data_IF_800616450820
#
_entry.id   IF_800616450820
#
_cell.length_a   1.000
_cell.length_b   1.000
_cell.length_c   1.000
_cell.angle_alpha   90.00
_cell.angle_beta   90.00
_cell.angle_gamma   90.00
#
_symmetry.space_group_name_H-M   'P 1'
#
loop_
_entity.id
_entity.type
_entity.pdbx_description
1 polymer ?
#
# COMPACT_ATOMS: atom_id res chain seq x y z
N UNK A 1 66.20 39.26 -13.36
CA UNK A 1 67.02 37.90 -12.56
C UNK A 1 65.99 37.69 -12.53
N UNK A 2 65.33 35.95 -12.76
CA UNK A 2 64.35 34.98 -12.12
C UNK A 2 63.37 34.98 -12.43
N UNK A 3 62.80 33.66 -13.14
CA UNK A 3 62.22 32.96 -13.20
C UNK A 3 60.33 33.55 -13.58
N UNK A 4 59.75 32.57 -14.33
CA UNK A 4 58.49 32.15 -14.81
C UNK A 4 57.60 31.21 -13.30
N UNK A 5 56.17 31.17 -13.50
CA UNK A 5 55.19 30.28 -13.36
C UNK A 5 54.25 30.59 -13.84
N UNK A 6 54.06 29.68 -15.36
CA UNK A 6 52.99 29.47 -16.10
C UNK A 6 52.10 28.55 -15.21
N UNK A 7 50.58 28.76 -14.65
CA UNK A 7 49.96 27.50 -14.31
C UNK A 7 48.72 27.85 -14.71
N UNK A 8 48.38 27.19 -15.85
CA UNK A 8 46.58 26.72 -16.93
C UNK A 8 46.10 26.48 -15.70
N UNK A 9 44.40 26.52 -15.36
CA UNK A 9 43.47 25.66 -14.42
C UNK A 9 42.07 25.62 -15.21
N UNK A 10 41.56 24.93 -15.30
CA UNK A 10 40.86 24.51 -16.76
C UNK A 10 39.37 24.88 -15.99
N UNK A 11 38.92 25.18 -17.35
CA UNK A 11 37.21 25.29 -17.61
C UNK A 11 36.39 23.90 -16.96
N UNK A 12 35.62 24.27 -15.81
CA UNK A 12 34.58 23.37 -15.48
C UNK A 12 33.80 22.92 -16.60
N UNK A 13 33.56 22.13 -17.22
CA UNK A 13 32.58 21.44 -17.98
C UNK A 13 32.12 20.91 -17.26
N UNK A 14 30.78 21.75 -17.34
CA UNK A 14 29.33 21.23 -16.87
C UNK A 14 28.90 19.76 -17.65
N UNK A 15 29.29 18.45 -17.51
CA UNK A 15 28.66 17.58 -17.63
C UNK A 15 27.12 17.64 -17.43
N UNK A 16 25.97 18.41 -17.82
CA UNK A 16 24.56 17.93 -17.38
C UNK A 16 24.42 16.63 -18.07
N UNK A 17 24.84 15.64 -17.27
CA UNK A 17 23.87 14.15 -17.35
C UNK A 17 22.35 14.37 -17.82
N UNK A 18 21.88 14.54 -18.86
CA UNK A 18 20.84 14.25 -19.25
C UNK A 18 20.55 12.79 -18.77
N UNK A 19 19.74 12.31 -17.88
CA UNK A 19 18.92 11.41 -18.04
C UNK A 19 18.68 11.07 -19.15
N UNK A 20 18.44 10.03 -19.45
CA UNK A 20 17.90 8.84 -20.77
C UNK A 20 16.44 9.25 -20.54
N UNK A 21 15.59 10.22 -21.13
CA UNK A 21 14.38 9.99 -21.35
C UNK A 21 14.06 8.78 -21.91
N UNK A 22 13.42 7.26 -21.11
CA UNK A 22 13.31 6.47 -21.71
C UNK A 22 12.00 6.32 -22.80
N UNK A 23 12.74 6.29 -23.82
CA UNK A 23 11.27 6.36 -25.08
C UNK A 23 11.28 5.29 -24.98
N UNK A 24 9.96 5.49 -24.51
CA UNK A 24 8.84 3.91 -24.37
C UNK A 24 8.34 3.51 -25.85
N UNK A 25 8.75 2.42 -26.04
CA UNK A 25 7.71 1.83 -27.63
C UNK A 25 6.56 2.10 -27.39
N UNK A 26 5.79 1.75 -28.30
CA UNK A 26 4.47 2.40 -28.58
C UNK A 26 3.79 0.98 -28.20
N UNK A 27 4.21 -0.13 -28.09
CA UNK A 27 3.39 -1.61 -27.72
C UNK A 27 3.67 -1.12 -25.67
N UNK A 28 4.80 -0.33 -25.37
CA UNK A 28 4.59 0.08 -24.00
C UNK A 28 3.64 0.70 -23.40
N UNK A 29 3.60 2.13 -24.11
CA UNK A 29 2.70 3.36 -23.86
C UNK A 29 0.86 2.49 -24.26
N UNK A 30 0.63 1.95 -25.16
CA UNK A 30 -0.58 1.08 -25.75
C UNK A 30 -1.11 0.41 -24.15
N UNK A 31 0.39 -0.27 -23.34
CA UNK A 31 -0.60 -1.42 -22.33
C UNK A 31 -0.22 -0.74 -21.22
N UNK A 32 0.52 0.46 -21.03
CA UNK A 32 0.47 1.71 -20.12
C UNK A 32 -1.34 2.09 -20.03
N UNK A 33 -1.69 2.41 -21.10
CA UNK A 33 -2.92 3.09 -21.11
C UNK A 33 -3.96 2.04 -20.87
N UNK A 34 -4.24 0.59 -21.62
CA UNK A 34 -5.20 -0.37 -20.75
C UNK A 34 -4.64 -0.31 -19.56
N UNK A 35 -3.72 -0.58 -18.85
CA UNK A 35 -3.89 -0.78 -16.98
C UNK A 35 -4.33 0.94 -16.95
N UNK A 36 -3.89 2.23 -16.92
CA UNK A 36 -4.73 2.62 -16.61
C UNK A 36 -5.94 3.01 -16.56
N UNK A 37 -7.03 2.31 -17.76
CA UNK A 37 -8.21 2.44 -17.35
C UNK A 37 -8.83 1.43 -16.58
N UNK A 38 -7.91 -0.08 -16.67
CA UNK A 38 -8.28 -0.80 -15.35
C UNK A 38 -8.55 -0.11 -14.20
N UNK A 39 -7.43 0.48 -13.78
CA UNK A 39 -6.90 1.59 -12.54
C UNK A 39 -7.85 2.24 -12.42
N UNK A 40 -8.31 3.04 -13.41
CA UNK A 40 -9.49 4.01 -13.46
C UNK A 40 -10.50 3.63 -13.02
N UNK A 41 -11.07 2.66 -14.00
CA UNK A 41 -12.63 1.77 -13.77
C UNK A 41 -12.27 1.07 -11.96
N UNK A 42 -11.38 0.64 -11.61
CA UNK A 42 -11.20 0.38 -9.83
C UNK A 42 -11.76 1.95 -9.13
N UNK A 43 -11.00 2.56 -9.67
CA UNK A 43 -10.98 3.83 -8.45
C UNK A 43 -12.68 4.07 -8.60
N UNK A 44 -13.13 3.75 -9.77
CA UNK A 44 -14.49 4.74 -9.67
C UNK A 44 -15.69 3.59 -8.78
N UNK A 45 -15.29 2.85 -8.43
CA UNK A 45 -15.96 1.54 -7.76
C UNK A 45 -16.85 2.08 -6.33
N UNK A 46 -17.89 2.39 -6.04
CA UNK A 46 -18.48 2.72 -5.14
C UNK A 46 -18.17 1.74 -3.25
N UNK A 47 -17.81 0.59 -3.79
CA UNK A 47 -17.62 -0.16 -2.65
C UNK A 47 -15.96 -0.15 -2.34
N UNK A 48 -14.96 0.74 -2.66
CA UNK A 48 -13.56 0.90 -2.46
C UNK A 48 -13.56 1.20 -1.38
N UNK A 49 -14.51 2.96 -1.56
CA UNK A 49 -13.89 3.81 -0.40
C UNK A 49 -15.37 4.78 -0.32
N UNK A 50 -15.50 5.47 1.16
CA UNK A 50 -15.30 4.39 1.82
C UNK A 50 -15.47 2.50 2.50
N UNK A 51 -14.41 2.02 2.77
CA UNK A 51 -14.64 0.46 3.11
C UNK A 51 -15.05 0.69 4.73
N UNK A 52 -16.48 -0.16 4.90
CA UNK A 52 -16.58 -0.45 5.88
C UNK A 52 -16.09 -2.09 6.26
N UNK A 53 -15.08 -1.95 7.96
CA UNK A 53 -15.00 -3.31 7.73
C UNK A 53 -15.72 -4.26 8.85
N UNK A 54 -15.56 -5.34 8.80
CA UNK A 54 -16.71 -5.97 10.03
C UNK A 54 -15.51 -5.99 11.32
N UNK A 55 -16.29 -6.18 12.30
CA UNK A 55 -16.15 -6.09 13.88
C UNK A 55 -14.87 -7.49 14.02
N UNK A 56 -14.21 -6.72 15.37
CA UNK A 56 -12.79 -8.00 15.11
C UNK A 56 -12.51 -8.09 16.57
N UNK A 57 -12.56 -9.31 17.11
CA UNK A 57 -12.53 -9.85 18.66
C UNK A 57 -11.06 -10.07 18.58
N UNK A 58 -10.48 -9.45 19.78
CA UNK A 58 -8.76 -10.11 19.54
C UNK A 58 -8.37 -10.23 20.89
N UNK A 59 -7.65 -11.57 21.82
CA UNK A 59 -7.77 -11.80 23.13
C UNK A 59 -6.07 -11.21 23.08
N UNK A 60 -5.84 -11.06 24.75
CA UNK A 60 -3.97 -10.75 24.44
C UNK A 60 -3.79 -11.46 26.19
N UNK A 61 -2.65 -12.15 26.42
CA UNK A 61 -2.22 -11.98 27.08
C UNK A 61 -1.32 -11.06 27.89
N UNK A 62 -1.17 -10.62 29.07
CA UNK A 62 -0.10 -10.02 30.07
C UNK A 62 0.60 -10.56 31.46
N UNK A 63 1.61 -10.71 31.35
CA UNK A 63 2.09 -10.98 32.91
C UNK A 63 2.87 -10.41 33.52
N UNK A 64 2.28 -10.07 34.30
CA UNK A 64 3.31 -9.09 35.64
C UNK A 64 3.37 -9.23 37.05
N UNK A 65 3.09 -10.09 37.52
CA UNK A 65 3.08 -11.03 38.51
C UNK A 65 2.35 -12.12 38.22
N UNK A 66 0.89 -12.46 37.68
CA UNK A 66 -0.06 -12.89 37.50
C UNK A 66 -0.20 -12.77 35.57
N UNK A 67 -0.75 -13.82 35.45
CA UNK A 67 -1.40 -13.46 33.60
C UNK A 67 -2.60 -13.00 33.98
N UNK A 68 -2.39 -12.13 32.95
CA UNK A 68 -4.06 -11.37 33.04
C UNK A 68 -4.25 -10.87 31.39
N UNK A 69 -5.79 -11.70 31.29
CA UNK A 69 -6.39 -11.43 30.11
C UNK A 69 -6.94 -10.18 29.99
N UNK A 70 -6.40 -9.96 28.73
CA UNK A 70 -7.34 -8.46 28.15
C UNK A 70 -7.55 -9.40 26.82
N UNK A 71 -9.15 -8.37 26.40
CA UNK A 71 -9.56 -8.12 25.31
C UNK A 71 -9.77 -7.19 24.68
N UNK A 72 -9.83 -7.20 23.15
CA UNK A 72 -9.92 -5.86 22.59
C UNK A 72 -11.16 -6.33 21.48
N UNK A 73 -12.09 -5.27 21.64
CA UNK A 73 -12.88 -5.33 20.30
C UNK A 73 -12.76 -4.03 19.36
N UNK A 74 -12.28 -3.90 18.32
CA UNK A 74 -12.70 -3.25 16.89
C UNK A 74 -13.86 -3.31 16.56
N UNK A 75 -14.58 -2.40 16.36
CA UNK A 75 -15.81 -1.81 15.75
C UNK A 75 -15.59 -0.33 15.36
N UNK A 76 -16.92 -0.39 13.85
CA UNK A 76 -16.83 0.60 13.71
C UNK A 76 -15.78 0.89 12.85
N UNK A 77 -15.05 0.57 11.74
CA UNK A 77 -14.03 0.84 11.43
C UNK A 77 -14.02 1.17 9.91
N UNK A 78 -13.36 1.93 9.41
CA UNK A 78 -13.71 2.64 8.28
C UNK A 78 -12.76 2.25 7.68
N UNK A 79 -12.33 2.34 6.33
CA UNK A 79 -10.79 2.93 5.65
C UNK A 79 -11.42 3.41 4.41
N UNK A 80 -10.42 4.74 4.30
CA UNK A 80 -10.72 5.50 2.94
C UNK A 80 -9.13 5.83 2.35
N UNK A 81 -9.77 6.23 1.41
CA UNK A 81 -8.80 6.31 0.33
C UNK A 81 -8.19 5.46 -0.47
N UNK A 82 -8.53 4.52 -0.92
CA UNK A 82 -8.80 3.25 -1.62
C UNK A 82 -8.53 3.59 -3.18
N UNK A 83 -9.55 4.50 -3.25
CA UNK A 83 -9.78 5.20 -4.55
C UNK A 83 -9.19 5.69 -5.63
N UNK A 84 -7.72 6.04 -4.21
CA UNK A 84 -6.91 6.75 -5.11
C UNK A 84 -5.84 6.09 -5.59
N UNK A 85 -5.81 4.73 -6.03
CA UNK A 85 -5.30 3.70 -6.88
C UNK A 85 -5.02 3.99 -8.50
N UNK A 86 -3.48 4.16 -8.59
CA UNK A 86 -3.25 4.71 -9.64
C UNK A 86 -1.67 3.74 -10.26
N UNK A 87 -1.24 3.71 -11.33
CA UNK A 87 -0.13 3.58 -11.77
C UNK A 87 1.34 4.28 -10.93
N UNK A 88 2.49 3.76 -10.83
CA UNK A 88 3.36 4.77 -10.10
C UNK A 88 4.72 4.53 -11.07
N UNK A 89 4.42 3.91 -12.17
CA UNK A 89 5.79 3.91 -12.76
C UNK A 89 4.84 3.15 -14.40
N UNK A 90 5.99 2.85 -15.44
CA UNK A 90 5.94 2.21 -16.77
C UNK A 90 5.84 0.60 -16.30
N UNK A 91 4.58 0.33 -16.39
CA UNK A 91 4.33 -1.40 -16.76
C UNK A 91 5.46 -1.95 -17.77
N UNK A 92 6.00 -3.21 -17.21
CA UNK A 92 7.44 -3.50 -18.24
C UNK A 92 6.71 -4.91 -18.35
N UNK A 93 6.61 -5.07 -19.82
CA UNK A 93 6.31 -5.92 -21.00
C UNK A 93 7.14 -7.19 -21.07
N UNK A 94 7.36 -8.21 -20.90
CA UNK A 94 8.47 -9.27 -21.31
C UNK A 94 7.37 -10.19 -22.38
N UNK A 95 7.61 -10.27 -23.71
CA UNK A 95 6.44 -11.39 -24.40
C UNK A 95 8.07 -12.66 -24.85
N UNK A 96 8.00 -14.00 -24.16
CA UNK A 96 8.35 -15.24 -24.51
C UNK A 96 7.70 -16.26 -25.12
N UNK A 97 8.32 -17.13 -25.40
CA UNK A 97 7.90 -18.76 -26.05
C UNK A 97 6.45 -18.98 -25.04
N UNK A 98 6.71 -18.59 -24.06
CA UNK A 98 5.73 -19.03 -22.95
C UNK A 98 4.17 -17.82 -22.96
N UNK A 99 5.08 -16.57 -23.08
CA UNK A 99 3.47 -15.67 -23.20
C UNK A 99 3.86 -14.59 -22.90
N UNK A 100 2.74 -13.57 -22.38
CA UNK A 100 3.30 -12.01 -21.86
C UNK A 100 3.31 -12.31 -20.52
N UNK A 101 4.22 -11.53 -20.09
CA UNK A 101 4.58 -11.24 -18.67
C UNK A 101 4.30 -9.75 -18.51
N UNK A 102 3.80 -9.29 -17.14
CA UNK A 102 3.29 -7.99 -17.21
C UNK A 102 3.55 -7.58 -15.63
N UNK A 103 4.62 -6.49 -15.30
CA UNK A 103 5.21 -5.94 -14.40
C UNK A 103 4.68 -4.68 -14.47
N UNK A 104 3.62 -4.22 -13.09
CA UNK A 104 3.22 -3.08 -12.97
C UNK A 104 3.55 -2.36 -11.20
N UNK A 105 3.88 -1.40 -11.05
CA UNK A 105 3.97 -0.95 -9.80
C UNK A 105 2.85 -0.08 -9.45
N UNK A 106 2.03 -0.50 -8.76
CA UNK A 106 0.94 0.29 -8.30
C UNK A 106 0.54 0.94 -6.99
N UNK A 107 1.04 2.23 -7.35
CA UNK A 107 0.67 3.38 -5.97
C UNK A 107 -1.15 3.19 -5.31
N UNK A 108 -1.60 3.45 -3.53
CA UNK A 108 -2.33 3.93 -3.65
C UNK A 108 -1.91 5.07 -2.51
N UNK A 109 -2.50 6.52 -2.51
CA UNK A 109 -2.08 7.40 -1.95
C UNK A 109 -2.60 7.43 -0.15
N UNK A 110 -2.85 8.84 0.24
CA UNK A 110 -3.15 8.79 1.64
C UNK A 110 -4.19 7.54 1.75
N UNK A 111 -3.69 6.72 2.80
CA UNK A 111 -5.24 6.25 3.43
C UNK A 111 -5.40 6.43 5.30
N UNK A 112 -6.80 6.82 5.46
CA UNK A 112 -6.65 7.02 6.37
C UNK A 112 -7.76 5.54 7.17
N UNK A 113 -7.60 5.41 8.39
CA UNK A 113 -8.28 4.25 9.14
C UNK A 113 -8.86 4.83 10.73
N UNK A 114 -10.45 5.03 10.65
CA UNK A 114 -10.91 5.32 11.76
C UNK A 114 -11.55 4.12 12.27
N UNK A 115 -11.69 3.60 13.89
CA UNK A 115 -11.70 3.17 14.57
C UNK A 115 -11.87 3.00 15.68
N UNK A 116 -13.36 2.52 16.62
CA UNK A 116 -13.21 2.02 18.01
C UNK A 116 -13.10 1.21 18.19
N UNK A 117 -12.03 1.14 19.83
CA UNK A 117 -11.89 -0.42 20.37
C UNK A 117 -12.65 -0.32 21.75
N UNK A 118 -12.85 -1.30 22.52
CA UNK A 118 -13.40 -1.67 23.73
C UNK A 118 -11.90 -2.02 23.92
N UNK A 119 -11.32 -1.80 25.17
CA UNK A 119 -10.47 -2.31 25.96
C UNK A 119 -10.44 -3.05 26.88
N UNK A 120 -10.89 -4.38 27.43
CA UNK A 120 -10.74 -4.93 28.71
C UNK A 120 -9.90 -5.10 29.05
N UNK A 121 -9.56 -5.70 30.49
CA UNK A 121 -9.05 -6.42 31.48
C UNK A 121 -9.76 -6.84 32.44
N UNK A 122 -9.37 -7.61 32.97
CA UNK A 122 -10.52 -8.71 33.40
C UNK A 122 -12.24 -8.47 33.87
N UNK A 123 -12.01 -7.86 32.65
CA UNK A 123 -13.71 -7.92 32.05
C UNK A 123 -14.47 -6.04 31.96
N UNK A 124 -12.97 -5.20 33.01
CA UNK A 124 -13.50 -3.89 32.63
C UNK A 124 -12.49 -3.06 31.61
N UNK A 125 -13.02 -1.65 31.43
CA UNK A 125 -12.13 -1.49 30.52
C UNK A 125 -12.47 0.20 29.23
N UNK A 126 -11.75 1.10 29.09
CA UNK A 126 -12.09 2.19 28.40
C UNK A 126 -12.52 2.31 26.66
N UNK A 127 -13.29 2.73 26.33
CA UNK A 127 -13.64 2.55 24.75
C UNK A 127 -12.15 3.71 24.48
N UNK A 128 -11.68 3.90 23.22
CA UNK A 128 -10.63 3.93 22.45
C UNK A 128 -10.71 4.83 21.11
N UNK A 129 -10.48 5.39 20.58
CA UNK A 129 -10.44 5.87 19.57
C UNK A 129 -9.35 5.69 18.66
N UNK A 130 -9.52 4.94 17.91
CA UNK A 130 -8.07 4.81 16.94
C UNK A 130 -8.33 5.33 15.65
N UNK A 131 -7.46 6.08 15.44
CA UNK A 131 -6.90 6.68 13.99
C UNK A 131 -6.06 6.82 13.07
N UNK A 132 -5.67 5.98 12.29
CA UNK A 132 -3.98 5.64 11.51
C UNK A 132 -4.26 6.60 10.40
N UNK A 133 -3.16 7.06 9.98
CA UNK A 133 -2.54 7.61 8.83
C UNK A 133 -1.52 7.01 8.15
N UNK A 134 -1.64 6.75 6.63
CA UNK A 134 -0.52 6.34 5.59
C UNK A 134 -0.19 7.13 4.73
N UNK A 135 0.70 7.72 4.80
CA UNK A 135 0.61 9.03 3.41
C UNK A 135 1.04 7.68 2.19
N UNK A 136 1.30 6.52 2.44
CA UNK A 136 1.30 6.00 0.76
C UNK A 136 1.56 4.52 0.49
N UNK A 137 0.81 3.32 0.13
CA UNK A 137 1.24 2.47 -0.04
C UNK A 137 1.55 2.03 -1.70
N UNK A 138 2.61 0.93 -1.30
CA UNK A 138 3.22 0.68 -2.53
C UNK A 138 3.28 -0.76 -3.14
N UNK A 139 2.37 -1.05 -4.22
CA UNK A 139 1.86 -2.58 -4.58
C UNK A 139 2.77 -2.81 -5.54
N UNK A 140 3.37 -4.31 -5.78
CA UNK A 140 3.57 -4.97 -7.01
C UNK A 140 2.00 -5.79 -7.79
N UNK A 141 1.81 -5.51 -8.62
CA UNK A 141 1.07 -6.41 -9.46
C UNK A 141 1.95 -7.30 -10.54
N UNK A 142 1.98 -8.33 -10.83
CA UNK A 142 2.62 -9.49 -11.93
C UNK A 142 1.57 -10.13 -12.05
N UNK A 143 1.41 -9.74 -13.71
CA UNK A 143 0.12 -10.27 -14.93
C UNK A 143 0.65 -11.36 -15.78
N UNK A 144 0.21 -12.41 -16.04
CA UNK A 144 0.81 -13.55 -17.21
C UNK A 144 -0.24 -14.08 -17.74
N UNK A 145 -0.24 -13.96 -18.96
CA UNK A 145 -0.79 -14.84 -20.25
C UNK A 145 -0.29 -16.22 -20.00
N UNK A 146 -1.49 -16.81 -19.61
CA UNK A 146 -1.84 -18.25 -20.14
C UNK A 146 -2.68 -18.86 -21.11
N UNK A 147 -2.59 -19.58 -21.93
CA UNK A 147 -3.25 -20.44 -22.73
C UNK A 147 -4.11 -18.86 -23.27
N UNK A 148 -3.62 -18.22 -23.70
CA UNK A 148 -3.98 -17.08 -24.34
C UNK A 148 -4.91 -15.73 -23.61
N UNK A 149 -5.04 -16.07 -21.89
CA UNK A 149 -5.48 -15.44 -21.10
C UNK A 149 -4.73 -14.85 -20.19
N UNK A 150 -4.71 -13.30 -19.96
CA UNK A 150 -4.01 -12.82 -19.17
C UNK A 150 -4.78 -13.06 -18.01
N UNK A 151 -3.72 -13.56 -16.21
CA UNK A 151 -4.08 -13.78 -15.02
C UNK A 151 -3.42 -12.96 -14.35
N UNK A 152 -3.50 -12.56 -13.20
CA UNK A 152 -3.06 -11.88 -12.26
C UNK A 152 -2.20 -13.06 -11.37
N UNK A 153 -1.01 -13.04 -11.64
CA UNK A 153 -0.03 -13.81 -10.97
C UNK A 153 -0.01 -13.44 -9.80
N UNK A 154 0.55 -11.96 -9.13
CA UNK A 154 0.93 -11.80 -8.27
C UNK A 154 -0.33 -10.42 -7.57
N UNK A 155 -0.33 -9.96 -6.55
CA UNK A 155 -0.93 -8.90 -6.18
C UNK A 155 -0.13 -8.44 -4.91
N UNK A 156 0.28 -7.66 -4.55
CA UNK A 156 1.02 -7.62 -3.00
C UNK A 156 1.66 -6.60 -2.93
N UNK A 157 1.07 -6.18 -1.40
CA UNK A 157 1.69 -4.48 -1.16
C UNK A 157 2.98 -4.73 -0.09
N UNK A 158 4.28 -4.41 -1.18
CA UNK A 158 5.53 -4.27 -0.66
C UNK A 158 5.80 -3.46 0.29
N UNK A 159 5.46 -2.26 0.63
CA UNK A 159 5.70 -0.91 1.15
C UNK A 159 4.74 -0.77 1.91
N UNK A 160 4.32 0.48 3.49
CA UNK A 160 3.43 1.23 3.84
C UNK A 160 4.32 2.40 4.17
N UNK A 161 4.24 3.44 3.81
CA UNK A 161 4.91 5.06 4.00
C UNK A 161 4.38 5.44 4.91
N UNK A 162 4.67 6.62 6.20
CA UNK A 162 4.34 7.38 6.57
C UNK A 162 3.13 6.73 7.48
N UNK A 163 3.81 5.65 8.41
CA UNK A 163 2.10 4.98 8.86
C UNK A 163 2.49 5.84 10.37
N UNK A 164 0.82 6.37 11.04
CA UNK A 164 0.84 6.86 12.14
C UNK A 164 0.01 6.12 12.68
N UNK A 165 -0.23 6.45 14.15
CA UNK A 165 -0.99 5.88 14.70
C UNK A 165 -1.39 6.51 16.10
N UNK A 166 -2.46 7.39 16.25
CA UNK A 166 -3.17 8.10 17.04
C UNK A 166 -4.00 6.99 17.90
N UNK A 167 -3.64 7.35 19.08
CA UNK A 167 -5.15 6.34 20.48
C UNK A 167 -5.57 7.76 20.99
N UNK A 168 -6.38 7.47 21.21
CA UNK A 168 -7.23 8.79 22.37
C UNK A 168 -8.05 7.95 23.29
N UNK A 169 -8.59 8.43 24.36
CA UNK A 169 -9.32 8.00 25.17
C UNK A 169 -9.04 6.91 26.63
N UNK A 170 -7.18 6.51 26.22
CA UNK A 170 -6.92 5.59 26.71
C UNK A 170 -7.00 5.68 28.57
N UNK A 171 -7.39 6.66 28.90
CA UNK A 171 -7.46 7.25 30.23
C UNK A 171 -6.54 6.22 31.83
N UNK A 172 -6.98 5.53 32.23
CA UNK A 172 -5.96 4.91 33.46
C UNK A 172 -5.13 3.76 32.36
N UNK A 173 -5.33 3.38 31.47
CA UNK A 173 -4.60 2.80 30.83
C UNK A 173 -3.30 3.55 29.97
N UNK A 174 -3.38 4.57 30.15
CA UNK A 174 -2.07 5.43 29.55
C UNK A 174 -0.95 4.88 30.04
N UNK A 175 -0.67 4.49 31.29
CA UNK A 175 0.75 3.34 31.26
C UNK A 175 1.00 1.95 30.44
N UNK A 176 -0.03 2.06 29.17
CA UNK A 176 0.28 0.74 28.48
C UNK A 176 0.22 1.79 27.23
N UNK A 177 0.30 2.61 27.06
CA UNK A 177 -0.07 3.41 25.77
C UNK A 177 1.70 2.56 24.62
N UNK A 178 2.72 2.24 25.38
CA UNK A 178 3.13 1.62 24.39
C UNK A 178 3.08 0.27 23.98
N UNK A 179 2.81 -0.55 24.86
CA UNK A 179 2.19 -2.10 24.33
C UNK A 179 1.15 -1.86 23.44
N UNK A 180 -0.19 -1.00 23.55
CA UNK A 180 -1.48 -0.53 22.35
C UNK A 180 -0.84 -0.38 21.27
N UNK A 181 0.31 0.84 20.97
CA UNK A 181 0.95 1.51 20.09
C UNK A 181 1.77 0.26 19.35
N UNK A 182 2.24 -0.46 19.91
CA UNK A 182 2.84 -1.76 19.23
C UNK A 182 1.68 -2.47 18.81
N UNK A 183 0.71 -2.96 19.61
CA UNK A 183 -0.42 -3.92 19.11
C UNK A 183 -1.16 -3.61 18.22
N UNK A 184 -1.36 -2.55 18.18
CA UNK A 184 -1.99 -1.97 17.41
C UNK A 184 -1.96 -1.31 15.51
N UNK A 185 -0.52 -1.00 16.13
CA UNK A 185 0.39 -0.70 14.75
C UNK A 185 0.93 -2.29 13.89
N UNK A 186 0.98 -2.86 14.42
CA UNK A 186 0.71 -3.90 13.88
C UNK A 186 -0.44 -4.85 13.37
N UNK A 187 -1.48 -4.86 14.21
CA UNK A 187 -2.81 -5.15 13.80
C UNK A 187 -3.42 -4.35 12.36
N UNK A 188 -2.84 -3.01 12.55
CA UNK A 188 -3.40 -2.13 11.44
C UNK A 188 -2.75 -2.38 10.37
N UNK A 189 -1.02 -2.29 10.39
CA UNK A 189 -0.56 -2.87 8.95
C UNK A 189 -1.05 -4.08 8.47
N UNK A 190 -1.31 -5.13 9.52
CA UNK A 190 -2.19 -6.27 8.84
C UNK A 190 -2.64 -6.28 7.97
N UNK A 191 -4.31 -5.28 8.63
CA UNK A 191 -5.42 -5.07 8.03
C UNK A 191 -5.54 -4.35 6.64
N UNK A 192 -4.88 -3.68 7.01
CA UNK A 192 -3.97 -2.09 5.39
C UNK A 192 -3.88 -3.44 4.30
N UNK A 193 -2.83 -4.13 4.67
CA UNK A 193 -2.00 -4.96 4.18
C UNK A 193 -2.69 -6.11 2.93
N UNK A 194 -3.69 -7.16 3.94
CA UNK A 194 -4.90 -7.51 3.50
C UNK A 194 -6.03 -7.22 2.85
N UNK A 195 -6.14 -5.83 3.13
CA UNK A 195 -7.79 -5.26 2.49
C UNK A 195 -7.11 -4.56 1.17
N UNK A 196 -5.84 -4.01 1.46
CA UNK A 196 -5.68 -3.38 -0.30
C UNK A 196 -5.71 -4.40 -0.95
N UNK A 197 -4.70 -5.89 -0.77
CA UNK A 197 -4.34 -7.00 -1.48
C UNK A 197 -6.02 -7.46 -2.01
N UNK A 198 -6.63 -7.95 -0.84
CA UNK A 198 -7.69 -8.75 -1.66
C UNK A 198 -8.36 -7.57 -2.51
N UNK A 199 -9.07 -6.61 -2.03
CA UNK A 199 -10.20 -6.34 -2.61
C UNK A 199 -9.45 -5.55 -3.96
N UNK A 200 -8.36 -4.78 -4.01
CA UNK A 200 -7.71 -4.26 -5.30
C UNK A 200 -7.14 -5.80 -6.47
N UNK A 201 -6.85 -6.76 -5.80
CA UNK A 201 -6.56 -7.69 -6.62
C UNK A 201 -7.90 -8.41 -7.26
N UNK A 202 -9.21 -8.42 -6.73
CA UNK A 202 -10.57 -9.41 -7.14
C UNK A 202 -10.78 -8.35 -8.05
N UNK A 203 -11.04 -6.74 -7.97
CA UNK A 203 -11.35 -5.63 -8.60
C UNK A 203 -10.79 -5.56 -10.07
N UNK A 204 -9.16 -5.88 -9.78
CA UNK A 204 -8.28 -5.87 -11.16
C UNK A 204 -8.68 -7.09 -11.77
N UNK A 205 -8.95 -8.27 -11.60
CA UNK A 205 -9.12 -9.63 -12.35
C UNK A 205 -10.29 -9.52 -12.59
N UNK A 206 -11.54 -8.93 -11.56
CA UNK A 206 -13.04 -8.60 -12.18
C UNK A 206 -12.88 -8.30 -13.91
N UNK A 207 -11.74 -7.01 -13.75
CA UNK A 207 -11.70 -5.92 -15.00
C UNK A 207 -11.03 -6.57 -16.45
N UNK A 208 -9.91 -7.38 -15.83
CA UNK A 208 -8.93 -8.35 -16.88
C UNK A 208 -9.70 -9.02 -17.66
N UNK A 209 -10.91 -9.84 -16.73
CA UNK A 209 -11.50 -10.82 -17.39
C UNK A 209 -13.12 -10.04 -18.15
N UNK A 210 -13.81 -9.56 -17.70
CA UNK A 210 -14.36 -8.03 -18.72
C UNK A 210 -14.29 -7.62 -20.08
N UNK A 211 -12.62 -7.40 -19.68
CA UNK A 211 -12.06 -6.80 -21.20
C UNK A 211 -11.54 -7.59 -21.99
N UNK A 212 -11.54 -9.21 -21.75
CA UNK A 212 -11.00 -10.21 -22.16
C UNK A 212 -9.59 -9.69 -23.36
N UNK A 213 -8.94 -8.81 -22.56
CA UNK A 213 -7.85 -8.49 -23.16
C UNK A 213 -6.69 -9.49 -23.79
N UNK A 214 -6.83 -10.02 -24.81
CA UNK A 214 -6.44 -10.57 -25.81
C UNK A 214 -5.01 -9.52 -26.56
N UNK A 215 -3.77 -9.59 -26.13
CA UNK A 215 -2.78 -9.19 -26.62
C UNK A 215 -2.11 -10.08 -27.98
#
# INVERSE_FOLDING_TARGET
MWKAAVTLLPLLLCLVVAAPAQNESAAEQHANEVFDQILESVSQSETLDPLHLPEQVSGFDRTFLVRIHGEIRLYNTTLTGLSTVQRTGNCRFQMDDKGLDVLADVGVGALDLDSKAHVKFMGRGPTVDLHVHIDYVRVLLEALQVDGVVQLRRFKVQELLGFTLKINGLGPLSYMFNFFSTYFTKLFKGIVRSRVEKILSAQIEKKIRELKLTF
#
